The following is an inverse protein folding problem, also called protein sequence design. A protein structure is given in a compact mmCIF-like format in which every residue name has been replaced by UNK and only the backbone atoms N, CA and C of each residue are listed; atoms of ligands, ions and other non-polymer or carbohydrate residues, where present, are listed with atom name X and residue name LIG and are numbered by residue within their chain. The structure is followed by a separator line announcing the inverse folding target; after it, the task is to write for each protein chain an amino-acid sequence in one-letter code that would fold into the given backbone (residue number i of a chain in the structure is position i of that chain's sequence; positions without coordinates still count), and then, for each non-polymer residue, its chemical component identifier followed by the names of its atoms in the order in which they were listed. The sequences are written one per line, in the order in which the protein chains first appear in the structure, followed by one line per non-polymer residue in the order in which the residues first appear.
data_IF_823380870046
#
_entry.id   IF_823380870046
#
_cell.length_a   1.000
_cell.length_b   1.000
_cell.length_c   1.000
_cell.angle_alpha   90.00
_cell.angle_beta   90.00
_cell.angle_gamma   90.00
#
_symmetry.space_group_name_H-M   'P 1'
#
loop_
_entity.id
_entity.type
_entity.pdbx_description
1 polymer ?
#
# COMPACT_ATOMS: atom_id res chain seq x y z
N UNK A 1 12.50 9.48 12.63
CA UNK A 1 12.54 7.97 11.62
C UNK A 1 12.83 8.73 10.50
N UNK A 2 13.58 8.27 9.54
CA UNK A 2 13.63 8.20 8.00
C UNK A 2 12.86 7.26 7.40
N UNK A 3 11.86 7.73 6.49
CA UNK A 3 10.94 6.58 5.89
C UNK A 3 11.73 6.88 4.46
N UNK A 4 11.32 5.62 3.66
CA UNK A 4 11.56 5.41 2.24
C UNK A 4 10.97 4.68 1.41
N UNK A 5 10.34 5.14 0.30
CA UNK A 5 9.09 4.96 -0.44
C UNK A 5 10.56 4.39 -1.95
N UNK A 6 10.07 3.48 -2.31
CA UNK A 6 10.82 2.86 -3.55
C UNK A 6 9.64 2.48 -4.68
N UNK A 7 9.82 3.24 -5.28
CA UNK A 7 8.77 3.76 -6.24
C UNK A 7 9.49 3.20 -8.03
N UNK A 8 9.03 2.46 -8.46
CA UNK A 8 9.69 1.46 -9.74
C UNK A 8 8.88 0.69 -10.34
N UNK A 9 9.17 0.63 -11.98
CA UNK A 9 8.62 -0.29 -12.62
C UNK A 9 8.69 -1.57 -12.98
N UNK A 10 8.02 -2.29 -13.22
CA UNK A 10 8.51 -3.68 -13.26
C UNK A 10 8.76 -4.52 -14.89
N UNK A 11 9.03 -5.32 -14.31
CA UNK A 11 9.74 -6.32 -16.02
C UNK A 11 8.88 -7.71 -15.44
N UNK A 12 8.85 -8.32 -16.62
CA UNK A 12 8.48 -10.07 -16.59
C UNK A 12 9.40 -10.46 -16.06
N UNK A 13 10.63 -10.21 -15.88
CA UNK A 13 11.55 -10.83 -14.90
C UNK A 13 11.79 -10.88 -13.58
N UNK A 14 11.34 -11.89 -12.70
CA UNK A 14 11.13 -11.92 -11.10
C UNK A 14 12.22 -11.33 -11.01
N UNK A 15 13.22 -11.60 -11.06
CA UNK A 15 15.03 -11.67 -10.67
C UNK A 15 15.55 -10.33 -11.00
N UNK A 16 15.11 -9.70 -12.49
CA UNK A 16 15.52 -7.90 -12.18
C UNK A 16 14.32 -7.46 -11.62
N UNK A 17 14.03 -7.44 -10.96
CA UNK A 17 12.63 -6.50 -10.36
C UNK A 17 13.20 -7.08 -9.16
N UNK A 18 13.95 -8.00 -8.39
CA UNK A 18 14.52 -8.07 -7.00
C UNK A 18 15.69 -7.80 -7.20
N UNK A 19 16.58 -7.91 -8.48
CA UNK A 19 17.75 -7.07 -8.07
C UNK A 19 17.56 -5.87 -8.00
N UNK A 20 16.59 -5.15 -8.82
CA UNK A 20 16.35 -3.78 -8.69
C UNK A 20 16.62 -3.13 -7.50
N UNK A 21 15.02 -3.79 -6.63
CA UNK A 21 14.50 -3.49 -5.03
C UNK A 21 15.61 -3.44 -4.45
N UNK A 22 16.94 -4.83 -4.36
CA UNK A 22 17.66 -4.88 -3.37
C UNK A 22 18.74 -3.73 -3.63
N UNK A 23 18.84 -3.18 -4.87
CA UNK A 23 20.00 -1.80 -4.81
C UNK A 23 19.16 -0.65 -4.36
N UNK A 24 17.96 -0.65 -4.86
CA UNK A 24 17.43 0.43 -4.21
C UNK A 24 16.74 0.00 -2.49
N UNK A 25 17.17 -1.08 -1.89
CA UNK A 25 16.91 -1.04 -0.49
C UNK A 25 18.13 -0.42 0.09
N UNK A 26 19.61 -0.91 -0.42
CA UNK A 26 20.85 -0.83 -0.01
C UNK A 26 21.05 0.90 -0.38
N UNK A 27 20.84 1.58 -1.39
CA UNK A 27 20.61 2.98 -1.23
C UNK A 27 19.99 3.60 -0.16
N UNK A 28 18.81 3.18 -0.67
CA UNK A 28 18.25 4.04 1.18
C UNK A 28 18.44 3.62 2.45
N UNK A 29 18.76 2.59 2.51
CA UNK A 29 19.84 1.94 3.87
C UNK A 29 20.68 3.02 4.06
N UNK A 30 21.52 2.95 2.95
CA UNK A 30 23.13 3.89 2.86
C UNK A 30 22.63 4.81 3.41
N UNK A 31 21.83 5.91 3.17
CA UNK A 31 21.11 7.22 3.44
C UNK A 31 20.84 7.21 4.51
N UNK A 32 20.31 6.17 5.29
CA UNK A 32 19.94 6.59 6.54
C UNK A 32 18.20 5.88 7.06
N UNK A 33 17.82 5.26 5.97
CA UNK A 33 16.32 4.25 6.48
C UNK A 33 16.26 3.97 7.35
N UNK A 34 15.05 3.51 8.00
CA UNK A 34 14.53 3.20 9.39
C UNK A 34 13.24 2.37 8.77
N UNK A 35 13.02 2.94 7.85
CA UNK A 35 11.50 2.12 7.37
C UNK A 35 11.54 2.34 6.09
N UNK A 36 11.50 1.64 4.95
CA UNK A 36 11.55 0.89 3.61
C UNK A 36 9.75 0.67 3.25
N UNK A 37 9.90 1.10 2.12
CA UNK A 37 8.14 0.62 1.94
C UNK A 37 8.15 0.57 0.35
N UNK A 38 7.69 -1.00 -0.28
CA UNK A 38 7.79 -1.07 -1.60
C UNK A 38 6.22 -0.85 -2.24
N UNK A 39 6.05 -0.90 -3.20
CA UNK A 39 4.92 -0.74 -3.81
C UNK A 39 4.35 -2.17 -4.23
N UNK A 40 2.74 -2.32 -4.34
CA UNK A 40 2.06 -3.61 -4.24
C UNK A 40 2.52 -4.46 -5.43
N UNK A 41 2.82 -6.02 -4.94
CA UNK A 41 3.22 -6.72 -5.92
C UNK A 41 4.24 -6.80 -6.72
N UNK A 42 5.24 -5.86 -6.32
CA UNK A 42 6.01 -5.53 -6.47
C UNK A 42 7.53 -6.81 -7.39
N UNK A 43 7.03 -7.75 -7.53
CA UNK A 43 7.83 -8.90 -7.94
C UNK A 43 7.92 -9.13 -9.57
N UNK A 44 6.25 -8.67 -9.85
CA UNK A 44 6.06 -9.01 -11.15
C UNK A 44 5.33 -7.75 -12.08
N UNK A 45 5.34 -7.52 -13.31
CA UNK A 45 4.30 -6.99 -13.47
C UNK A 45 2.83 -6.96 -13.14
N UNK A 46 2.03 -6.17 -13.32
CA UNK A 46 1.06 -6.32 -12.79
C UNK A 46 -0.38 -7.39 -13.22
N UNK A 47 -0.01 -8.22 -13.08
CA UNK A 47 -0.71 -9.65 -13.82
C UNK A 47 -2.46 -9.62 -13.79
N UNK A 48 -3.22 -9.20 -12.84
CA UNK A 48 -4.33 -8.73 -12.92
C UNK A 48 -5.23 -7.91 -13.94
N UNK A 49 -4.41 -7.32 -15.42
CA UNK A 49 -5.23 -7.03 -16.23
C UNK A 49 -5.85 -8.04 -16.91
N UNK A 50 -5.66 -9.46 -16.74
CA UNK A 50 -6.35 -10.37 -17.43
C UNK A 50 -6.99 -11.80 -16.49
N UNK A 51 -8.13 -12.17 -16.91
CA UNK A 51 -8.07 -13.88 -15.86
C UNK A 51 -7.12 -14.95 -16.09
N UNK A 52 -6.06 -15.07 -15.86
CA UNK A 52 -5.76 -16.37 -16.24
C UNK A 52 -4.95 -17.22 -15.22
N UNK A 53 -5.48 -18.45 -15.52
CA UNK A 53 -5.56 -19.24 -14.64
C UNK A 53 -3.94 -19.78 -14.14
N UNK A 54 -3.23 -19.57 -15.60
CA UNK A 54 -1.28 -20.01 -15.06
C UNK A 54 -1.34 -19.13 -14.38
N UNK A 55 -1.38 -17.98 -14.24
CA UNK A 55 -0.83 -16.69 -13.06
C UNK A 55 -0.95 -16.78 -11.38
N UNK A 56 -1.89 -18.14 -11.21
CA UNK A 56 -1.59 -18.54 -10.25
C UNK A 56 -0.46 -19.11 -9.87
N UNK A 57 0.51 -19.85 -10.60
CA UNK A 57 2.03 -19.98 -10.51
C UNK A 57 2.80 -19.29 -9.92
N UNK A 58 2.42 -17.65 -10.11
CA UNK A 58 3.46 -16.85 -9.46
C UNK A 58 3.27 -16.42 -7.88
N UNK A 59 1.82 -17.45 -7.23
CA UNK A 59 2.08 -17.17 -5.78
C UNK A 59 2.78 -18.06 -4.99
N UNK A 60 3.43 -17.50 -3.73
CA UNK A 60 4.35 -18.31 -3.13
C UNK A 60 3.47 -18.31 -1.50
N UNK A 61 3.83 -19.46 -1.36
CA UNK A 61 3.49 -19.57 0.52
C UNK A 61 3.86 -18.73 1.50
N UNK A 62 3.38 -17.81 2.57
CA UNK A 62 4.06 -17.33 3.73
C UNK A 62 4.46 -18.09 4.72
N UNK A 63 5.26 -18.32 5.41
CA UNK A 63 6.78 -17.85 4.97
C UNK A 63 7.28 -18.48 3.71
N UNK A 64 8.06 -18.54 2.49
CA UNK A 64 8.42 -18.97 1.15
C UNK A 64 9.47 -18.18 0.55
N UNK A 65 9.53 -18.14 -0.52
CA UNK A 65 11.15 -18.11 -1.45
C UNK A 65 10.84 -16.46 -1.07
N UNK A 66 9.74 -16.11 -1.53
CA UNK A 66 9.75 -13.74 -1.56
C UNK A 66 10.29 -13.61 0.16
N UNK A 67 9.30 -14.30 1.03
CA UNK A 67 9.90 -13.54 2.75
C UNK A 67 11.25 -13.99 3.04
N UNK A 68 11.99 -15.00 2.58
CA UNK A 68 13.17 -15.59 2.88
C UNK A 68 14.14 -14.39 2.14
N UNK A 69 13.63 -13.82 1.09
CA UNK A 69 14.41 -12.78 0.59
C UNK A 69 14.43 -11.84 0.71
N UNK A 70 13.68 -11.16 1.17
CA UNK A 70 13.06 -9.57 1.68
C UNK A 70 13.15 -9.80 3.17
N UNK A 71 13.34 -10.88 3.79
CA UNK A 71 13.67 -10.72 5.31
C UNK A 71 15.21 -10.32 5.50
N UNK A 72 15.86 -11.44 4.25
CA UNK A 72 17.49 -11.49 4.14
C UNK A 72 17.86 -9.89 3.95
N UNK A 73 17.29 -8.68 3.09
CA UNK A 73 17.71 -7.91 2.78
C UNK A 73 17.39 -6.93 4.15
N UNK A 74 15.97 -6.86 4.63
CA UNK A 74 15.94 -6.37 5.97
C UNK A 74 16.87 -6.43 7.28
N UNK A 75 17.46 -7.64 7.43
CA UNK A 75 18.76 -7.88 8.11
C UNK A 75 19.63 -6.82 7.69
N UNK A 76 20.11 -7.90 6.38
CA UNK A 76 21.12 -7.22 6.25
C UNK A 76 21.49 -5.44 6.15
N UNK A 77 19.95 -5.07 5.98
CA UNK A 77 20.56 -2.95 6.19
C UNK A 77 19.90 -2.64 6.94
N UNK A 78 19.47 -3.63 8.09
CA UNK A 78 18.66 -3.25 9.36
C UNK A 78 17.72 -2.02 9.21
N UNK A 79 16.72 -2.50 8.26
CA UNK A 79 15.58 -1.40 7.98
C UNK A 79 14.44 -2.49 8.18
N UNK A 80 13.60 -1.93 8.94
CA UNK A 80 12.11 -2.14 8.77
C UNK A 80 11.44 -1.98 7.29
N UNK A 81 10.99 -3.12 6.83
CA UNK A 81 10.70 -3.35 5.13
C UNK A 81 9.09 -3.86 5.03
N UNK A 82 8.41 -2.97 4.57
CA UNK A 82 7.29 -2.92 3.92
C UNK A 82 7.43 -3.71 2.50
N UNK A 83 6.78 -5.06 2.62
CA UNK A 83 6.28 -5.94 0.86
C UNK A 83 4.79 -5.62 0.74
N UNK A 84 4.36 -6.17 -0.18
CA UNK A 84 2.97 -6.67 -1.02
C UNK A 84 3.50 -8.20 -1.76
N UNK A 85 2.81 -9.35 -1.42
CA UNK A 85 3.20 -10.31 -2.36
C UNK A 85 1.67 -11.18 -3.07
N UNK A 86 2.02 -11.92 -3.36
CA UNK A 86 1.31 -12.85 -4.03
C UNK A 86 1.04 -14.17 -3.09
N UNK A 87 0.43 -14.15 -2.11
CA UNK A 87 0.13 -15.17 -0.80
C UNK A 87 -0.43 -16.62 -1.66
N UNK A 88 0.36 -17.57 -1.42
CA UNK A 88 -0.80 -18.89 -1.91
C UNK A 88 -1.24 -19.47 -0.32
N UNK A 89 -2.09 -19.08 0.31
CA UNK A 89 -2.25 -19.69 1.50
C UNK A 89 -2.49 -21.07 1.50
N UNK A 90 -3.52 -21.88 0.62
CA UNK A 90 -4.06 -23.31 0.65
C UNK A 90 -4.03 -23.40 -0.51
N UNK A 91 -4.23 -24.81 -1.19
CA UNK A 91 -4.91 -25.14 -2.14
C UNK A 91 -5.98 -24.40 -3.05
N UNK A 92 -5.99 -23.46 -3.54
CA UNK A 92 -7.51 -23.12 -4.45
C UNK A 92 -7.78 -21.45 -3.57
N UNK A 93 -6.91 -21.38 -2.84
CA UNK A 93 -7.27 -20.05 -1.92
C UNK A 93 -5.94 -18.87 -1.48
N UNK A 94 -5.98 -17.77 -2.22
CA UNK A 94 -5.04 -17.25 -2.60
C UNK A 94 -5.46 -15.43 -1.81
N UNK A 95 -4.45 -14.58 -1.58
CA UNK A 95 -4.79 -13.33 -1.00
C UNK A 95 -3.19 -12.06 -1.69
N UNK A 96 -3.38 -11.15 -1.80
CA UNK A 96 -2.71 -10.03 -1.91
C UNK A 96 -2.44 -9.51 -0.48
N UNK A 97 -0.89 -10.25 -0.09
CA UNK A 97 -0.78 -9.87 1.23
C UNK A 97 0.91 -9.19 1.24
N UNK A 98 -0.03 -7.37 2.55
CA UNK A 98 1.28 -6.89 2.96
C UNK A 98 2.06 -7.74 3.60
N UNK A 99 3.14 -7.90 4.11
CA UNK A 99 4.45 -8.70 4.74
C UNK A 99 5.36 -7.46 5.28
N UNK A 100 5.52 -7.30 6.49
CA UNK A 100 6.01 -6.35 7.51
C UNK A 100 7.20 -6.85 8.04
N UNK A 101 8.17 -6.70 7.76
CA UNK A 101 9.92 -7.70 7.78
C UNK A 101 10.37 -6.58 8.95
N UNK A 102 10.82 -6.70 10.64
CA UNK A 102 11.54 -6.56 11.40
C UNK A 102 13.38 -6.34 10.73
N UNK A 103 13.89 -5.65 11.19
CA UNK A 103 15.60 -5.14 11.41
C UNK A 103 16.31 -6.61 11.47
N UNK A 104 15.62 -7.36 12.12
CA UNK A 104 16.45 -8.68 12.57
C UNK A 104 15.87 -9.44 11.45
N UNK A 105 14.97 -9.06 10.07
CA UNK A 105 14.35 -9.89 9.37
C UNK A 105 13.33 -11.14 9.64
N UNK A 106 13.00 -10.90 10.82
CA UNK A 106 11.85 -12.03 11.04
C UNK A 106 10.40 -10.99 10.53
N UNK A 107 9.42 -11.88 9.97
CA UNK A 107 8.08 -11.49 9.81
C UNK A 107 7.43 -10.56 11.10
N UNK A 108 7.47 -9.73 11.26
CA UNK A 108 6.74 -8.98 12.09
C UNK A 108 5.51 -8.68 12.16
N UNK A 109 4.76 -8.99 11.10
CA UNK A 109 3.36 -9.38 11.10
C UNK A 109 3.27 -9.31 9.39
N UNK A 110 1.38 -9.53 8.77
CA UNK A 110 1.03 -9.23 7.47
C UNK A 110 -0.22 -8.71 7.55
N UNK A 111 -0.64 -8.17 7.14
CA UNK A 111 -2.30 -7.58 6.47
C UNK A 111 -2.55 -8.49 4.75
N UNK A 112 -3.56 -8.88 5.08
CA UNK A 112 -4.32 -9.68 3.45
C UNK A 112 -5.21 -8.29 3.35
N UNK A 113 -5.10 -8.17 1.71
CA UNK A 113 -5.92 -6.87 1.42
C UNK A 113 -7.37 -7.07 1.50
N UNK A 114 -8.06 -6.11 2.51
CA UNK A 114 -9.63 -6.58 2.80
C UNK A 114 -10.51 -6.29 1.34
N UNK A 115 -10.58 -5.16 0.64
CA UNK A 115 -11.10 -4.72 -0.50
C UNK A 115 -10.39 -4.75 -1.59
N UNK A 116 -10.95 -5.79 -2.38
CA UNK A 116 -10.61 -6.30 -3.87
C UNK A 116 -11.16 -5.83 -5.12
N UNK A 117 -10.70 -5.15 -5.84
CA UNK A 117 -11.24 -4.53 -6.98
C UNK A 117 -11.56 -5.36 -8.17
N UNK A 118 -12.47 -5.18 -8.80
CA UNK A 118 -12.91 -5.50 -10.01
C UNK A 118 -13.20 -5.11 -11.02
N UNK A 119 -12.55 -4.15 -11.75
CA UNK A 119 -12.54 -3.24 -12.87
C UNK A 119 -12.29 -3.67 -13.70
N UNK A 120 -12.50 -2.72 -14.96
CA UNK A 120 -11.38 -3.16 -16.19
C UNK A 120 -10.39 -3.06 -15.97
N UNK A 121 -9.20 -4.38 -16.96
CA UNK A 121 -7.98 -3.79 -16.41
C UNK A 121 -7.59 -3.97 -14.90
N UNK A 122 -8.52 -4.86 -13.90
CA UNK A 122 -8.21 -4.52 -12.27
C UNK A 122 -9.05 -6.06 -11.74
N UNK A 123 -8.81 -6.60 -12.37
CA UNK A 123 -9.45 -8.21 -12.57
C UNK A 123 -8.59 -8.91 -10.94
N UNK A 124 -8.88 -8.27 -9.91
CA UNK A 124 -8.21 -8.65 -9.00
C UNK A 124 -9.33 -9.93 -7.44
N UNK A 125 -10.42 -10.06 -8.15
CA UNK A 125 -11.40 -10.35 -7.73
C UNK A 125 -11.06 -12.16 -8.22
N UNK A 126 -10.39 -12.33 -9.47
CA UNK A 126 -10.40 -13.74 -10.12
C UNK A 126 -8.91 -14.30 -9.34
N UNK A 127 -8.26 -13.72 -8.69
CA UNK A 127 -7.04 -13.74 -8.25
C UNK A 127 -7.12 -14.29 -6.97
N UNK A 128 -7.93 -13.05 -5.99
CA UNK A 128 -7.76 -12.95 -4.48
C UNK A 128 -8.79 -12.89 -3.61
N UNK A 129 -8.90 -13.93 -2.72
CA UNK A 129 -9.70 -13.95 -1.56
C UNK A 129 -9.94 -12.48 -0.58
N UNK A 130 -10.77 -11.93 -0.46
CA UNK A 130 -10.69 -10.70 0.41
C UNK A 130 -10.26 -11.28 1.94
N UNK A 131 -9.51 -10.45 2.71
CA UNK A 131 -8.37 -10.28 4.00
C UNK A 131 -9.62 -10.56 4.71
N UNK A 132 -8.68 -11.24 6.14
CA UNK A 132 -9.73 -12.12 7.13
C UNK A 132 -8.56 -12.23 7.97
N UNK A 133 -7.90 -10.77 8.29
CA UNK A 133 -7.09 -11.10 9.81
C UNK A 133 -7.73 -9.62 10.11
N UNK A 134 -8.55 -9.20 10.10
CA UNK A 134 -9.32 -7.14 9.86
C UNK A 134 -8.22 -6.19 9.61
N UNK A 135 -8.40 -5.16 10.54
CA UNK A 135 -7.49 -4.11 10.52
C UNK A 135 -6.79 -3.80 11.81
N UNK A 136 -5.69 -4.91 12.25
CA UNK A 136 -4.60 -4.47 12.91
C UNK A 136 -3.13 -4.11 12.34
N UNK A 137 -3.01 -2.81 13.20
CA UNK A 137 -1.78 -2.15 13.11
C UNK A 137 -0.47 -3.51 13.60
N UNK A 138 0.65 -3.34 13.10
CA UNK A 138 1.73 -4.24 13.16
C UNK A 138 2.82 -3.55 13.98
N UNK A 139 2.99 -4.23 14.88
CA UNK A 139 4.10 -3.71 15.81
C UNK A 139 5.70 -4.26 15.23
N UNK A 140 6.71 -3.08 15.14
CA UNK A 140 7.92 -2.80 14.93
C UNK A 140 8.38 -2.11 15.30
N UNK A 141 9.55 -2.20 15.56
CA UNK A 141 11.00 -1.02 16.51
C UNK A 141 10.71 0.39 15.84
N UNK A 142 10.06 0.50 14.84
CA UNK A 142 10.01 1.99 14.56
C UNK A 142 8.65 2.77 14.95
N UNK A 143 7.69 1.77 15.16
CA UNK A 143 6.46 1.99 15.55
C UNK A 143 4.86 1.02 14.99
N UNK A 144 4.00 1.22 15.30
CA UNK A 144 2.60 0.68 15.13
C UNK A 144 1.82 0.85 13.31
N UNK A 145 2.48 -0.11 12.21
CA UNK A 145 2.44 0.48 10.94
C UNK A 145 0.73 -0.14 10.81
N UNK A 146 -0.18 0.92 10.72
CA UNK A 146 -1.18 0.56 9.98
C UNK A 146 -1.62 0.27 8.58
N UNK A 147 -0.75 -1.00 7.98
CA UNK A 147 -0.95 -1.33 6.78
C UNK A 147 -1.73 -1.84 5.88
N UNK A 148 -1.93 -1.44 5.04
CA UNK A 148 -3.35 -1.66 4.42
C UNK A 148 -3.04 -1.15 2.45
N UNK A 149 -3.35 -1.95 1.56
CA UNK A 149 -2.82 -2.29 0.24
C UNK A 149 -4.04 -2.13 -0.67
N UNK A 150 -3.69 -0.72 -1.90
CA UNK A 150 -4.17 -0.11 -2.43
C UNK A 150 -5.56 0.18 -2.57
N UNK A 151 -6.53 -0.97 -2.99
CA UNK A 151 -8.15 -0.67 -3.06
C UNK A 151 -8.14 -0.07 -1.41
N UNK A 152 -7.39 -0.37 -0.64
CA UNK A 152 -8.23 -0.32 0.87
C UNK A 152 -7.83 1.38 1.16
N UNK A 153 -7.27 1.88 0.54
CA UNK A 153 -7.04 3.41 0.88
C UNK A 153 -8.03 3.91 0.14
N UNK A 154 -9.03 3.67 -0.46
CA UNK A 154 -10.75 4.54 -0.55
C UNK A 154 -11.72 4.55 0.37
N UNK A 155 -11.33 3.44 1.19
CA UNK A 155 -12.03 3.42 2.26
C UNK A 155 -11.61 3.81 3.60
N UNK A 156 -12.68 5.58 4.24
CA UNK A 156 -12.05 5.69 5.42
C UNK A 156 -12.31 5.09 6.57
N UNK A 157 -13.64 4.22 6.74
CA UNK A 157 -13.39 2.99 7.37
C UNK A 157 -12.24 2.40 7.95
N UNK A 158 -11.70 1.54 6.87
CA UNK A 158 -10.10 0.88 7.09
C UNK A 158 -9.18 1.46 7.98
N UNK A 159 -8.79 2.84 7.58
CA UNK A 159 -7.79 3.98 7.79
C UNK A 159 -8.55 4.85 9.46
N UNK A 160 -9.49 4.72 9.44
CA UNK A 160 -10.35 4.53 10.99
C UNK A 160 -10.04 3.57 12.44
N UNK A 161 -10.15 2.19 11.23
CA UNK A 161 -9.72 0.96 12.40
C UNK A 161 -9.06 0.96 12.95
N UNK A 162 -7.70 1.35 11.77
CA UNK A 162 -6.29 1.48 11.91
C UNK A 162 -5.66 2.33 13.12
N UNK A 163 -6.75 3.42 12.72
CA UNK A 163 -6.30 4.59 13.85
C UNK A 163 -6.52 4.42 15.43
N UNK A 164 -8.24 3.60 15.55
CA UNK A 164 -8.27 3.16 16.43
C UNK A 164 -7.54 1.91 16.85
N UNK A 165 -7.37 1.08 16.58
CA UNK A 165 -6.79 0.17 17.44
C UNK A 165 -5.03 0.92 17.46
N UNK A 166 -4.47 2.06 17.10
CA UNK A 166 -3.18 2.67 17.72
C UNK A 166 -2.37 2.60 16.57
N UNK A 167 -2.38 2.82 15.36
CA UNK A 167 -1.24 2.53 14.58
C UNK A 167 -0.76 4.35 14.76
N UNK A 168 0.12 4.57 14.72
CA UNK A 168 1.36 5.81 14.43
C UNK A 168 1.69 6.18 12.97
N UNK A 169 0.98 4.97 12.10
CA UNK A 169 1.53 5.71 10.47
C UNK A 169 0.62 5.17 9.72
N UNK A 170 -0.36 5.33 8.76
CA UNK A 170 -0.97 4.38 7.57
C UNK A 170 0.10 4.32 6.37
N UNK A 171 0.29 2.91 5.83
CA UNK A 171 0.93 2.55 5.13
C UNK A 171 -0.14 1.46 4.13
N UNK A 172 0.25 2.34 2.57
CA UNK A 172 -0.37 1.91 1.32
C UNK A 172 0.34 1.73 0.08
N UNK A 173 1.32 0.28 0.25
CA UNK A 173 1.40 -0.63 -0.83
C UNK A 173 0.41 -0.18 -2.09
N UNK A 174 0.54 0.24 -3.31
CA UNK A 174 -0.37 0.61 -4.61
C UNK A 174 -0.04 -0.08 -5.84
N UNK A 175 -0.61 -0.07 -6.56
CA UNK A 175 -0.60 -0.33 -8.14
C UNK A 175 -2.15 0.48 -8.61
N UNK A 176 -1.65 1.29 -9.27
CA UNK A 176 -3.11 1.95 -9.63
C UNK A 176 -2.21 2.84 -10.83
N UNK A 177 -3.30 3.39 -11.80
CA UNK A 177 -2.77 4.17 -12.72
C UNK A 177 -4.15 4.40 -13.95
N UNK A 178 -4.05 5.18 -15.26
CA UNK A 178 -5.30 5.01 -15.54
C UNK A 178 -5.24 4.16 -16.38
N UNK A 179 -6.79 4.29 -16.68
CA UNK A 179 -7.18 3.50 -18.11
C UNK A 179 -6.34 4.33 -19.44
N UNK A 180 -6.73 3.75 -20.23
CA UNK A 180 -5.92 3.74 -22.15
C UNK A 180 -7.10 4.75 -22.59
N UNK A 181 -8.37 4.66 -22.35
CA UNK A 181 -9.49 5.28 -22.76
C UNK A 181 -9.72 6.26 -22.13
N UNK A 182 -9.71 7.06 -20.68
CA UNK A 182 -9.27 7.69 -20.27
C UNK A 182 -9.09 8.84 -20.91
N UNK A 183 -9.34 10.49 -20.89
CA UNK A 183 -9.06 11.67 -21.38
C UNK A 183 -8.33 12.31 -19.97
N UNK A 184 -7.30 13.24 -20.82
CA UNK A 184 -6.33 13.87 -19.84
C UNK A 184 -7.02 14.51 -18.37
N UNK A 185 -8.18 15.25 -18.74
CA UNK A 185 -8.84 15.81 -17.34
C UNK A 185 -9.30 14.73 -16.39
N UNK A 186 -9.95 13.77 -17.35
CA UNK A 186 -10.71 12.59 -16.15
C UNK A 186 -9.17 11.75 -15.44
N UNK A 187 -8.05 11.70 -16.46
CA UNK A 187 -6.70 11.07 -15.87
C UNK A 187 -5.98 12.45 -14.48
N UNK A 188 -6.59 13.30 -14.63
CA UNK A 188 -6.23 14.46 -13.78
C UNK A 188 -6.85 14.25 -12.43
N UNK A 189 -8.19 13.98 -12.73
CA UNK A 189 -8.95 13.86 -11.73
C UNK A 189 -9.04 12.67 -10.78
N UNK A 190 -9.05 11.64 -11.43
CA UNK A 190 -8.66 10.17 -10.76
C UNK A 190 -7.49 10.68 -10.02
N UNK A 191 -6.31 10.97 -10.39
CA UNK A 191 -4.87 10.84 -9.41
C UNK A 191 -5.25 12.10 -8.51
N UNK A 192 -5.85 13.14 -9.00
CA UNK A 192 -6.15 13.98 -7.71
C UNK A 192 -6.98 13.43 -6.63
N UNK A 193 -8.15 13.03 -6.55
CA UNK A 193 -8.62 12.01 -5.56
C UNK A 193 -8.50 11.14 -4.87
N UNK A 194 -7.35 10.27 -5.85
CA UNK A 194 -6.57 9.11 -5.01
C UNK A 194 -5.50 9.89 -3.89
N UNK A 195 -5.36 11.22 -4.27
CA UNK A 195 -4.56 11.81 -2.99
C UNK A 195 -5.12 12.44 -2.18
N UNK A 196 -6.16 12.96 -2.72
CA UNK A 196 -7.23 13.38 -1.79
C UNK A 196 -7.78 12.64 -0.69
N UNK A 197 -8.29 11.88 -1.02
CA UNK A 197 -8.74 10.41 -0.01
C UNK A 197 -8.13 10.51 1.53
N UNK A 198 -6.59 10.03 0.56
CA UNK A 198 -5.68 9.38 1.58
C UNK A 198 -5.15 10.52 2.60
N UNK A 199 -4.77 11.78 2.05
CA UNK A 199 -4.66 13.08 2.73
C UNK A 199 -5.82 13.13 4.08
N UNK A 200 -7.06 13.19 3.16
CA UNK A 200 -8.38 13.21 3.90
C UNK A 200 -8.55 12.11 5.29
N UNK A 201 -7.72 10.78 4.91
CA UNK A 201 -7.42 10.01 5.81
C UNK A 201 -6.41 10.74 7.45
N UNK A 202 -5.53 10.95 6.85
CA UNK A 202 -4.24 11.87 7.73
C UNK A 202 -4.86 12.77 8.63
N UNK A 203 -5.79 14.07 7.71
CA UNK A 203 -6.43 14.67 8.78
C UNK A 203 -7.52 14.40 9.81
N UNK A 204 -8.42 13.06 9.26
CA UNK A 204 -9.64 13.04 10.12
C UNK A 204 -8.74 11.75 11.10
N UNK A 205 -7.86 11.41 11.32
CA UNK A 205 -7.32 10.53 12.37
C UNK A 205 -6.04 10.96 13.28
N UNK A 206 -5.55 12.36 12.57
CA UNK A 206 -4.33 13.10 12.70
C UNK A 206 -3.01 12.53 13.22
N UNK A 207 -2.74 11.71 11.54
CA UNK A 207 -1.94 11.11 11.91
C UNK A 207 -1.23 10.50 10.04
N UNK A 208 0.21 10.99 9.82
CA UNK A 208 0.79 10.63 8.66
C UNK A 208 0.11 9.47 7.70
N UNK A 209 0.61 9.61 6.46
CA UNK A 209 0.20 8.31 5.49
C UNK A 209 1.46 8.64 4.37
N UNK A 210 1.71 7.62 4.14
CA UNK A 210 2.31 6.71 3.03
C UNK A 210 1.85 6.11 1.91
N UNK A 211 1.81 6.17 0.71
CA UNK A 211 1.44 5.69 -0.59
C UNK A 211 2.63 5.41 -1.02
N UNK A 212 2.91 3.85 -2.03
CA UNK A 212 3.63 4.19 -2.60
C UNK A 212 3.19 3.15 -4.08
N UNK A 213 3.33 4.32 -5.03
CA UNK A 213 3.12 3.52 -6.21
C UNK A 213 3.65 2.83 -7.01
N UNK A 214 3.23 2.04 -7.82
CA UNK A 214 3.90 2.08 -9.24
C UNK A 214 3.96 2.98 -10.10
N UNK A 215 5.22 2.93 -11.33
CA UNK A 215 5.28 3.99 -12.67
C UNK A 215 5.55 3.25 -13.46
N UNK A 216 5.48 3.51 -14.54
CA UNK A 216 6.13 3.31 -15.72
C UNK A 216 4.74 2.42 -17.09
N UNK A 217 4.81 2.26 -18.01
CA UNK A 217 3.26 1.43 -18.99
C UNK A 217 3.71 0.18 -18.64
N UNK A 218 2.57 -1.02 -18.46
CA UNK A 218 2.97 -2.46 -18.54
C UNK A 218 1.69 -2.52 -19.78
N UNK A 219 2.07 -3.04 -20.57
CA UNK A 219 1.12 -3.47 -21.79
C UNK A 219 0.14 -4.54 -21.01
N UNK A 220 -1.18 -4.69 -21.52
CA UNK A 220 -2.31 -5.88 -21.37
C UNK A 220 -1.46 -7.18 -21.95
N UNK A 221 -1.37 -8.19 -21.75
CA UNK A 221 -0.63 -9.46 -22.37
C UNK A 221 -1.77 -10.54 -22.73
N UNK A 222 -2.65 -10.02 -22.84
CA UNK A 222 -4.32 -10.40 -23.97
C UNK A 222 -4.16 -9.78 -24.96
N UNK A 223 -3.73 -8.39 -24.97
CA UNK A 223 -3.86 -7.52 -26.14
C UNK A 223 -5.12 -6.55 -26.24
N UNK A 224 -6.37 -6.69 -25.04
CA UNK A 224 -7.27 -6.76 -25.26
C UNK A 224 -7.68 -4.82 -25.18
N UNK A 225 -6.80 -4.36 -24.15
CA UNK A 225 -6.47 -3.00 -24.13
C UNK A 225 -4.72 -3.10 -24.19
N UNK A 226 -4.52 -1.34 -23.92
CA UNK A 226 -3.45 -0.97 -24.24
C UNK A 226 -2.45 -0.86 -22.92
N UNK A 227 -3.30 -1.60 -22.00
CA UNK A 227 -2.16 -1.85 -20.77
C UNK A 227 -2.77 -1.03 -19.50
N UNK A 228 -1.65 -0.82 -18.74
CA UNK A 228 -2.08 0.63 -17.72
C UNK A 228 -0.57 1.14 -17.48
N UNK A 229 -0.70 2.42 -17.66
CA UNK A 229 0.30 3.29 -17.21
C UNK A 229 -0.24 4.21 -15.75
N UNK A 230 0.88 3.42 -15.33
CA UNK A 230 0.85 3.79 -13.46
C UNK A 230 1.43 5.13 -13.36
N UNK A 231 0.91 5.54 -12.40
CA UNK A 231 1.04 7.39 -12.60
C UNK A 231 1.96 7.70 -11.48
N UNK A 232 3.03 6.80 -10.42
CA UNK A 232 3.81 7.11 -10.07
C UNK A 232 3.16 7.79 -8.89
N UNK A 233 3.55 8.90 -8.36
CA UNK A 233 3.15 10.07 -7.53
C UNK A 233 2.83 9.63 -5.76
N UNK A 234 4.29 8.41 -5.74
CA UNK A 234 4.21 8.10 -4.01
C UNK A 234 4.17 9.27 -3.34
N UNK A 235 3.53 9.19 -2.55
CA UNK A 235 4.03 10.36 -1.66
C UNK A 235 3.67 10.15 0.01
N UNK A 236 3.88 11.15 0.92
CA UNK A 236 3.91 10.91 2.11
C UNK A 236 3.57 12.62 2.57
N UNK A 237 2.42 12.20 3.13
CA UNK A 237 2.45 13.41 4.05
C UNK A 237 1.87 13.44 5.67
N UNK A 238 1.73 14.72 6.11
CA UNK A 238 1.76 14.81 7.76
C UNK A 238 0.39 14.63 7.92
N UNK A 239 0.14 14.61 9.60
CA UNK A 239 -1.16 14.43 10.25
C UNK A 239 -1.79 15.57 9.83
N UNK A 240 -1.90 16.61 9.19
CA UNK A 240 -2.70 17.51 8.74
C UNK A 240 -3.13 17.51 7.48
N UNK A 241 -2.65 16.23 6.74
CA UNK A 241 -2.75 16.40 5.47
C UNK A 241 -1.70 17.19 4.50
N UNK A 242 -0.86 17.50 4.76
CA UNK A 242 0.03 18.22 4.05
C UNK A 242 1.13 17.36 3.98
N UNK A 243 1.59 18.04 2.60
CA UNK A 243 2.42 17.27 1.45
C UNK A 243 3.89 17.04 2.46
N UNK A 244 4.27 16.15 2.65
CA UNK A 244 5.92 16.66 3.08
C UNK A 244 6.68 15.95 2.09
N UNK A 245 6.53 14.97 0.84
CA UNK A 245 7.44 14.60 -0.23
C UNK A 245 6.44 14.03 -1.39
N UNK A 246 6.47 14.21 -2.41
CA UNK A 246 5.60 13.68 -3.57
C UNK A 246 6.79 13.31 -4.43
N UNK A 247 6.86 11.69 -4.80
CA UNK A 247 7.85 11.23 -6.02
C UNK A 247 7.42 11.83 -7.74
N UNK A 248 7.93 11.58 -8.60
CA UNK A 248 7.80 11.66 -9.80
C UNK A 248 6.53 11.07 -10.53
N UNK A 249 5.62 11.61 -11.38
CA UNK A 249 4.40 11.02 -12.10
C UNK A 249 4.94 9.59 -13.52
N UNK A 250 6.22 10.07 -13.59
CA UNK A 250 7.03 8.90 -14.83
C UNK A 250 7.86 8.51 -14.56
N UNK A 251 8.64 8.89 -13.34
CA UNK A 251 9.93 7.96 -13.57
C UNK A 251 10.44 7.39 -12.10
N UNK A 252 11.22 6.18 -12.16
CA UNK A 252 11.49 6.15 -10.91
C UNK A 252 12.42 6.35 -9.96
N UNK A 253 11.50 6.39 -8.73
CA UNK A 253 12.55 7.14 -7.63
C UNK A 253 13.08 6.30 -5.95
N UNK A 254 13.94 6.38 -5.47
CA UNK A 254 13.80 6.51 -4.20
C UNK A 254 13.68 7.60 -3.63
N UNK A 255 12.73 7.84 -2.91
CA UNK A 255 11.86 8.68 -2.08
C UNK A 255 12.04 8.95 -0.20
N UNK A 256 13.56 9.58 0.01
CA UNK A 256 13.66 9.33 1.79
C UNK A 256 12.96 11.03 2.52
N UNK A 257 12.18 10.93 3.27
CA UNK A 257 11.54 11.76 3.97
C UNK A 257 12.27 11.79 5.58
N UNK A 258 12.40 12.97 5.69
CA UNK A 258 12.37 12.79 7.81
C UNK A 258 10.95 12.82 8.44
N UNK A 259 10.23 11.78 9.35
CA UNK A 259 8.74 11.66 9.48
C UNK A 259 9.03 11.72 11.17
N UNK A 260 8.38 13.21 11.42
CA UNK A 260 8.41 12.98 13.13
C UNK A 260 7.08 12.78 13.68
N UNK A 261 7.13 11.23 14.12
CA UNK A 261 5.79 10.55 14.65
C UNK A 261 4.87 11.21 15.81
N UNK A 262 5.75 12.50 16.74
CA UNK A 262 5.78 13.06 17.83
C UNK A 262 4.43 14.15 17.17
N UNK A 263 4.36 14.07 16.05
CA UNK A 263 3.53 15.72 15.69
C UNK A 263 2.37 14.99 15.40
N UNK A 264 1.82 13.95 15.50
CA UNK A 264 0.78 13.42 15.44
C UNK A 264 -0.18 13.38 17.02
N UNK A 265 0.75 13.45 18.06
CA UNK A 265 0.22 13.92 19.06
C UNK A 265 -0.36 15.20 19.37
N UNK A 266 0.74 16.12 19.42
CA UNK A 266 0.63 17.70 18.82
C UNK A 266 -0.65 17.69 18.50
N UNK A 267 -0.95 17.51 17.03
CA UNK A 267 -1.87 18.03 16.31
C UNK A 267 -3.27 17.31 16.92
N UNK A 268 -3.15 16.14 17.75
CA UNK A 268 -4.76 15.93 18.05
C UNK A 268 -4.98 16.41 19.76
N UNK A 269 -3.97 16.72 20.52
CA UNK A 269 -4.03 17.89 21.23
C UNK A 269 -4.91 19.19 21.18
N UNK A 270 -4.24 19.59 19.86
CA UNK A 270 -4.84 20.70 19.44
C UNK A 270 -5.95 20.64 18.51
N UNK A 271 -6.44 19.40 17.59
CA UNK A 271 -7.76 19.32 17.06
C UNK A 271 -7.95 17.70 17.54
N UNK A 272 -9.25 17.40 18.65
CA UNK A 272 -8.92 16.44 19.21
C UNK A 272 -10.32 15.24 18.59
N UNK A 273 -10.11 15.64 17.10
CA UNK A 273 -11.08 14.33 16.19
C UNK A 273 -11.52 13.23 16.71
N UNK A 274 -10.36 12.34 17.52
CA UNK A 274 -10.52 10.93 18.31
C UNK A 274 -11.67 10.93 19.24
N UNK A 275 -11.22 12.46 20.20
CA UNK A 275 -11.75 12.28 21.52
C UNK A 275 -13.46 12.63 21.22
N UNK A 276 -13.33 13.65 20.19
CA UNK A 276 -15.24 14.35 19.69
C UNK A 276 -15.93 13.54 19.18
N UNK A 277 -15.51 12.25 18.55
CA UNK A 277 -16.15 11.44 18.08
C UNK A 277 -17.55 10.78 18.88
N UNK A 278 -18.45 10.78 17.72
CA UNK A 278 -20.50 10.67 18.27
C UNK A 278 -20.70 9.37 18.12
N UNK A 279 -19.23 8.09 18.64
CA UNK A 279 -19.49 7.02 18.61
C UNK A 279 -21.14 6.49 18.98
N UNK A 280 -21.73 6.81 19.71
CA UNK A 280 -23.26 6.81 19.77
C UNK A 280 -24.13 6.49 18.87
N UNK A 281 -23.49 7.52 17.77
CA UNK A 281 -24.35 8.05 16.55
C UNK A 281 -24.08 7.15 14.79
N UNK A 282 -22.95 6.31 15.33
CA UNK A 282 -22.26 5.94 14.14
C UNK A 282 -23.17 4.27 13.99
N UNK A 283 -23.80 3.73 14.48
CA UNK A 283 -24.30 2.53 14.37
C UNK A 283 -25.01 2.12 12.69
N UNK A 284 -25.25 3.23 11.75
CA UNK A 284 -25.50 2.86 10.47
C UNK A 284 -24.28 2.41 9.39
N UNK A 285 -23.08 2.86 9.89
CA UNK A 285 -21.97 2.93 9.28
C UNK A 285 -21.78 1.16 8.94
N UNK A 286 -22.47 -0.13 9.41
CA UNK A 286 -22.44 -1.50 9.28
C UNK A 286 -23.38 -1.86 8.48
N UNK A 287 -24.63 -0.46 7.77
CA UNK A 287 -25.45 -0.75 6.74
C UNK A 287 -24.92 -0.27 5.28
N UNK A 288 -24.79 -1.56 4.61
CA UNK A 288 -24.98 -0.89 3.42
C UNK A 288 -25.79 -0.36 2.51
N UNK A 289 -26.91 0.47 2.73
CA UNK A 289 -27.66 1.20 2.59
C UNK A 289 -28.44 1.49 3.61
N UNK A 290 -29.29 2.76 4.32
CA UNK A 290 -30.16 3.05 4.81
C UNK A 290 -31.20 3.02 4.20
N UNK A 291 -31.97 2.03 4.19
CA UNK A 291 -33.48 2.32 3.65
C UNK A 291 -34.44 2.57 4.70
N UNK A 292 -35.31 3.88 3.87
CA UNK A 292 -36.76 4.24 4.37
C UNK A 292 -37.29 3.05 5.25
N UNK A 293 -37.41 3.80 6.44
CA UNK A 293 -38.35 2.68 7.14
C UNK A 293 -39.84 2.92 6.65
N UNK A 294 -40.72 2.05 5.87
CA UNK A 294 -42.20 2.08 5.62
C UNK A 294 -43.01 2.09 6.72
#
# INVERSE_FOLDING_TARGET
MKLALIQHPCTSSIDDNRARIAAAIADVAARGAELVVLQELHNTPYFCQTENVELFDLAEPIPGPSTSFYGALAREHTVVLVTSLFERRAAGLYHNTAVVFEKDGTIAGIHRKMHIPDDPAYYEKFYFTPGDLGFQPIQTSVGRLGVQVCWDQWYPEGARLMALAGADILIYPTAIGYESSDTPDEQARQRQAWQLVQRGHAVANGLPVVAVNRVGHEPDPSGQTRGIQFWGTSFVCGPQGELLAEASQTEPENLIVDLDLHRSEQVRRWWPFLRDRRIDAYQDLLLRFRDNEK
#
